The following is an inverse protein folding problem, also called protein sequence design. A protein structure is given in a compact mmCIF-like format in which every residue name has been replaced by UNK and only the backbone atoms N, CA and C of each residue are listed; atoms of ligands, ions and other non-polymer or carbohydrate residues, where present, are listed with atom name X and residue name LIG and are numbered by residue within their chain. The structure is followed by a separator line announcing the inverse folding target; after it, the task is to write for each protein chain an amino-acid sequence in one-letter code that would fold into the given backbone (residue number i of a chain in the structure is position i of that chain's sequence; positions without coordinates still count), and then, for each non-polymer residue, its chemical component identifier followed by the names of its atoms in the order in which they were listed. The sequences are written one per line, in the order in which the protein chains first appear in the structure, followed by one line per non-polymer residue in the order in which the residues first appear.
data_IF_617499417426
#
_entry.id   IF_617499417426
#
_cell.length_a   1.000
_cell.length_b   1.000
_cell.length_c   1.000
_cell.angle_alpha   90.00
_cell.angle_beta   90.00
_cell.angle_gamma   90.00
#
_symmetry.space_group_name_H-M   'P 1'
#
loop_
_entity.id
_entity.type
_entity.pdbx_description
1 polymer ?
#
# COMPACT_ATOMS: atom_id res chain seq x y z
N UNK A 1 -23.71 29.80 7.22
CA UNK A 1 -22.62 29.79 8.00
C UNK A 1 -21.84 29.23 7.39
N UNK A 2 -20.36 29.28 7.54
CA UNK A 2 -19.27 28.79 6.99
C UNK A 2 -19.06 27.91 7.85
N UNK A 3 -18.97 26.63 7.18
CA UNK A 3 -18.65 25.31 8.12
C UNK A 3 -17.06 25.51 8.42
N UNK A 4 -16.68 25.53 10.03
CA UNK A 4 -15.03 25.39 10.90
C UNK A 4 -14.29 24.69 9.73
N UNK A 5 -13.10 25.30 9.30
CA UNK A 5 -12.21 24.42 8.56
C UNK A 5 -11.62 23.16 9.71
N UNK A 6 -11.68 21.76 8.97
CA UNK A 6 -11.28 20.85 9.64
C UNK A 6 -9.71 20.79 9.82
N UNK A 7 -9.95 20.36 11.24
CA UNK A 7 -8.18 20.16 11.59
C UNK A 7 -7.59 19.13 10.91
N UNK A 8 -5.93 19.23 11.02
CA UNK A 8 -5.18 18.51 10.16
C UNK A 8 -5.52 16.94 9.81
N UNK A 9 -5.65 16.46 11.49
CA UNK A 9 -6.16 15.30 11.48
C UNK A 9 -7.45 14.43 11.21
N UNK A 10 -8.38 15.67 10.77
CA UNK A 10 -9.69 14.80 10.81
C UNK A 10 -9.40 14.87 8.97
N UNK A 11 -8.91 15.74 8.35
CA UNK A 11 -8.63 16.03 6.98
C UNK A 11 -7.95 14.67 6.40
N UNK A 12 -6.92 14.33 7.42
CA UNK A 12 -6.07 13.24 6.75
C UNK A 12 -5.88 11.92 7.21
N UNK A 13 -6.38 11.73 8.53
CA UNK A 13 -6.63 11.02 9.36
C UNK A 13 -5.19 10.07 9.76
N UNK A 14 -4.72 9.06 10.16
CA UNK A 14 -3.72 8.39 10.42
C UNK A 14 -2.50 8.53 9.26
N UNK A 15 -2.32 9.15 7.75
CA UNK A 15 -2.41 8.54 6.88
C UNK A 15 -0.47 8.42 7.14
N UNK A 16 -0.38 7.34 6.31
CA UNK A 16 1.35 7.15 6.37
C UNK A 16 2.14 8.38 5.70
N UNK A 17 3.14 8.92 6.15
CA UNK A 17 3.59 10.27 5.64
C UNK A 17 4.39 10.11 4.03
N UNK A 18 4.50 8.69 3.68
CA UNK A 18 4.84 8.94 2.45
C UNK A 18 3.88 8.37 1.28
N UNK A 19 3.17 7.93 1.28
CA UNK A 19 1.33 8.22 0.66
C UNK A 19 1.33 9.76 1.03
N UNK A 20 1.14 10.73 2.29
CA UNK A 20 1.21 12.11 2.03
C UNK A 20 1.86 12.75 0.86
N UNK A 21 3.29 11.88 1.10
CA UNK A 21 3.87 12.87 -0.09
C UNK A 21 3.91 12.68 -1.45
N UNK A 22 3.16 11.73 -2.05
CA UNK A 22 3.11 10.95 -3.07
C UNK A 22 1.40 11.84 -3.34
N UNK A 23 0.84 12.09 -2.18
CA UNK A 23 -1.10 12.99 -2.70
C UNK A 23 -0.17 14.49 -2.89
N UNK A 24 0.83 15.02 -1.99
CA UNK A 24 1.64 16.32 -2.28
C UNK A 24 2.28 16.71 -3.42
N UNK A 25 2.79 15.52 -4.05
CA UNK A 25 3.53 15.59 -5.70
C UNK A 25 2.23 15.39 -6.74
N UNK A 26 1.11 15.19 -6.58
CA UNK A 26 0.24 14.78 -7.19
C UNK A 26 -0.61 13.57 -8.13
N UNK A 27 0.42 12.55 -7.25
CA UNK A 27 0.64 11.13 -7.79
C UNK A 27 -0.14 10.71 -7.29
N UNK A 28 -0.59 10.56 -6.38
CA UNK A 28 -2.25 10.13 -6.13
C UNK A 28 -3.19 11.44 -5.59
N UNK A 29 -4.59 10.98 -6.00
CA UNK A 29 -5.36 12.26 -6.06
C UNK A 29 -6.72 12.29 -6.18
N UNK A 30 -7.73 13.27 -6.31
CA UNK A 30 -8.99 13.40 -6.94
C UNK A 30 -9.45 12.73 -8.02
N UNK A 31 -10.43 12.14 -8.13
CA UNK A 31 -10.97 11.50 -9.76
C UNK A 31 -9.62 10.24 -10.48
N UNK A 32 -9.12 10.04 -9.62
CA UNK A 32 -8.25 8.47 -9.49
C UNK A 32 -8.76 7.73 -9.31
N UNK A 33 -8.67 6.43 -9.87
CA UNK A 33 -9.01 4.89 -9.22
C UNK A 33 -8.00 4.52 -8.38
N UNK A 34 -8.16 4.07 -6.89
CA UNK A 34 -7.36 3.98 -6.10
C UNK A 34 -7.49 2.59 -5.26
N UNK A 35 -6.91 1.78 -5.30
CA UNK A 35 -6.68 0.24 -4.95
C UNK A 35 -5.87 0.70 -3.94
N UNK A 36 -6.27 0.35 -2.26
CA UNK A 36 -5.73 0.05 -1.14
C UNK A 36 -5.73 -1.46 -0.87
N UNK A 37 -4.47 -2.08 -1.28
CA UNK A 37 -4.19 -3.60 -1.00
C UNK A 37 -4.01 -3.75 0.16
N UNK A 38 -4.37 -4.31 1.13
CA UNK A 38 -4.39 -4.14 1.93
C UNK A 38 -4.64 -3.39 3.46
N UNK A 39 -6.05 -2.47 3.41
CA UNK A 39 -6.36 -1.41 3.65
C UNK A 39 -6.16 -1.55 5.12
N UNK A 40 -6.60 -2.66 5.98
CA UNK A 40 -6.68 -2.66 7.14
C UNK A 40 -8.11 -1.88 7.92
N UNK A 41 -7.86 -0.98 8.81
CA UNK A 41 -8.84 0.31 9.12
C UNK A 41 -8.96 1.36 8.20
N UNK A 42 -8.47 1.14 6.84
CA UNK A 42 -8.50 2.67 5.70
C UNK A 42 -7.72 3.68 6.56
N UNK A 43 -6.37 3.69 7.10
CA UNK A 43 -5.79 4.77 7.41
C UNK A 43 -5.44 5.97 6.42
N UNK A 44 -5.28 5.02 5.51
CA UNK A 44 -4.80 5.95 4.07
C UNK A 44 -5.73 6.38 3.25
N UNK A 45 -6.79 6.30 3.30
CA UNK A 45 -8.00 6.81 2.50
C UNK A 45 -9.19 7.75 2.89
N UNK A 46 -8.70 8.74 4.37
CA UNK A 46 -9.71 9.22 4.93
C UNK A 46 -9.45 10.50 4.01
N UNK A 47 -8.37 11.26 3.28
CA UNK A 47 -8.14 12.53 2.38
C UNK A 47 -8.88 11.98 1.06
N UNK A 48 -8.53 10.87 0.78
CA UNK A 48 -8.98 10.10 -1.09
C UNK A 48 -10.64 10.53 -1.11
N UNK A 49 -11.18 9.89 -0.27
CA UNK A 49 -12.87 9.58 0.35
C UNK A 49 -13.13 11.42 -0.18
N UNK A 50 -12.56 11.59 0.78
CA UNK A 50 -13.27 13.36 0.92
C UNK A 50 -12.72 13.57 -0.43
N UNK A 51 -11.59 13.86 -1.08
CA UNK A 51 -11.46 14.41 -2.11
C UNK A 51 -11.81 13.65 -3.42
N UNK A 52 -12.63 13.04 -3.51
CA UNK A 52 -13.36 12.56 -4.54
C UNK A 52 -12.26 11.61 -5.08
N UNK A 53 -11.43 10.66 -5.16
CA UNK A 53 -11.12 9.65 -5.59
C UNK A 53 -12.31 8.27 -5.50
N UNK A 54 -12.09 7.77 -6.48
CA UNK A 54 -12.59 6.74 -7.08
C UNK A 54 -11.94 5.52 -6.11
N UNK A 55 -12.46 5.07 -4.66
CA UNK A 55 -11.65 4.11 -3.79
C UNK A 55 -11.82 2.67 -3.90
N UNK A 56 -10.95 2.59 -4.28
CA UNK A 56 -11.63 0.32 -4.05
C UNK A 56 -10.82 0.07 -2.63
N UNK A 57 -10.90 -0.73 -1.98
CA UNK A 57 -10.33 -1.37 -0.62
C UNK A 57 -10.28 -3.27 -0.81
N UNK A 58 -9.38 -3.33 -0.32
CA UNK A 58 -9.14 -4.69 -0.16
C UNK A 58 -8.71 -5.40 1.05
N UNK A 59 -8.81 -6.45 2.00
CA UNK A 59 -8.20 -6.27 3.19
C UNK A 59 -8.18 -8.49 3.34
N UNK A 60 -7.66 -9.14 4.07
CA UNK A 60 -7.91 -10.24 4.93
C UNK A 60 -8.72 -10.01 5.59
N UNK A 61 -8.68 -8.69 6.46
CA UNK A 61 -9.40 -8.89 8.05
C UNK A 61 -11.31 -8.11 7.52
N UNK A 62 -12.24 -8.60 7.52
CA UNK A 62 -13.19 -9.03 7.33
C UNK A 62 -14.01 -7.33 8.33
N UNK A 63 -13.59 -7.52 9.34
CA UNK A 63 -13.50 -6.19 10.17
C UNK A 63 -13.04 -5.02 9.88
N UNK A 64 -11.56 -4.75 9.43
CA UNK A 64 -11.11 -3.97 8.79
C UNK A 64 -12.02 -3.37 7.55
N UNK A 65 -12.46 -4.34 6.33
CA UNK A 65 -13.18 -3.95 5.62
C UNK A 65 -14.83 -3.25 5.87
N UNK A 66 -14.90 -3.81 6.73
CA UNK A 66 -16.75 -3.06 7.75
C UNK A 66 -15.88 -1.81 8.02
N UNK A 67 -15.55 -1.88 8.65
CA UNK A 67 -14.33 -0.64 9.36
C UNK A 67 -14.02 0.57 7.93
N UNK A 68 -13.92 0.22 6.93
CA UNK A 68 -13.68 1.09 5.84
C UNK A 68 -15.28 1.31 4.82
N UNK A 69 -16.21 0.11 5.07
CA UNK A 69 -17.36 0.29 4.40
C UNK A 69 -18.11 2.03 5.16
N UNK A 70 -18.11 1.66 6.63
CA UNK A 70 -18.47 2.49 7.77
C UNK A 70 -18.13 4.09 6.97
N UNK A 71 -16.50 3.79 7.42
CA UNK A 71 -16.04 5.46 6.90
C UNK A 71 -15.78 5.74 5.47
N UNK A 72 -16.26 5.42 4.14
CA UNK A 72 -16.67 5.32 2.74
C UNK A 72 -17.89 5.90 2.79
N UNK A 73 -18.89 5.60 3.81
CA UNK A 73 -20.80 5.89 3.88
C UNK A 73 -20.98 7.52 4.67
N UNK A 74 -19.43 7.22 5.33
CA UNK A 74 -19.50 8.39 6.06
C UNK A 74 -18.95 9.64 5.17
N UNK A 75 -17.63 9.15 4.34
CA UNK A 75 -17.15 10.44 3.80
C UNK A 75 -17.12 10.53 2.03
N UNK A 76 -18.05 9.85 1.84
CA UNK A 76 -17.65 9.38 -0.06
C UNK A 76 -19.33 8.16 -0.08
N UNK A 77 -20.61 8.98 0.39
CA UNK A 77 -22.00 8.12 0.77
C UNK A 77 -21.82 7.97 -0.73
N UNK A 78 -21.64 8.38 -2.11
CA UNK A 78 -21.98 8.18 -3.50
C UNK A 78 -20.61 6.69 -4.18
N UNK A 79 -20.25 6.21 -3.01
CA UNK A 79 -19.48 5.24 -3.79
C UNK A 79 -20.15 3.94 -3.36
N UNK A 80 -19.85 2.66 -4.60
CA UNK A 80 -20.50 1.66 -3.89
C UNK A 80 -20.24 0.91 -3.21
N UNK A 81 -20.41 0.31 -1.87
CA UNK A 81 -20.01 -0.61 -0.82
C UNK A 81 -19.35 -2.22 -1.59
N UNK A 82 -19.53 -2.15 -2.81
CA UNK A 82 -19.10 -3.40 -3.39
C UNK A 82 -17.36 -3.29 -3.45
N UNK A 83 -17.34 -1.91 -3.50
CA UNK A 83 -15.59 -1.29 -3.65
C UNK A 83 -14.88 -1.79 -2.84
N UNK A 84 -15.47 -2.23 -1.39
CA UNK A 84 -14.84 -2.62 -0.61
C UNK A 84 -15.33 -4.73 -0.13
N UNK A 85 -13.98 -4.92 -0.14
CA UNK A 85 -14.08 -6.27 -0.82
C UNK A 85 -13.02 -7.19 0.47
N UNK A 86 -13.64 -8.18 1.03
CA UNK A 86 -12.61 -9.46 1.66
C UNK A 86 -11.59 -10.13 1.18
N UNK A 87 -10.78 -10.40 1.19
CA UNK A 87 -9.68 -10.91 0.00
C UNK A 87 -8.40 -10.98 0.50
N UNK A 88 -7.97 -11.79 -0.22
CA UNK A 88 -6.16 -11.72 -0.02
C UNK A 88 -5.30 -11.01 -1.13
N UNK A 89 -4.25 -10.53 -0.76
CA UNK A 89 -3.62 -9.54 -2.10
C UNK A 89 -3.16 -10.67 -3.30
N UNK A 90 -2.81 -11.72 -2.90
CA UNK A 90 -2.19 -12.62 -4.04
C UNK A 90 -3.39 -13.01 -5.03
N UNK A 91 -4.72 -12.65 -4.49
CA UNK A 91 -5.77 -13.32 -5.36
C UNK A 91 -6.77 -12.12 -5.26
N UNK A 92 -6.82 -11.06 -6.00
CA UNK A 92 -7.79 -9.86 -5.85
C UNK A 92 -8.42 -9.95 -7.11
N UNK A 93 -9.99 -9.80 -7.00
CA UNK A 93 -10.88 -9.73 -7.28
C UNK A 93 -10.86 -8.59 -8.51
N UNK A 94 -10.09 -8.25 -9.19
CA UNK A 94 -10.45 -6.89 -9.86
C UNK A 94 -9.39 -7.11 -11.37
N UNK A 95 -10.22 -6.66 -12.64
CA UNK A 95 -9.40 -7.15 -13.69
C UNK A 95 -8.53 -6.59 -13.65
N UNK A 96 -7.95 -7.44 -15.07
CA UNK A 96 -6.46 -6.55 -14.96
C UNK A 96 -6.37 -4.77 -15.72
N UNK A 97 -5.59 -4.20 -15.41
CA UNK A 97 -5.05 -2.81 -15.83
C UNK A 97 -6.30 -1.98 -14.86
N UNK A 98 -6.88 -2.12 -13.72
CA UNK A 98 -7.89 -2.13 -13.43
C UNK A 98 -7.65 -1.07 -12.61
N UNK A 99 -6.90 -0.54 -11.68
CA UNK A 99 -6.35 0.90 -10.86
C UNK A 99 -5.41 2.26 -11.36
N UNK A 100 -5.57 3.33 -11.34
CA UNK A 100 -4.64 4.00 -11.94
C UNK A 100 -3.49 4.01 -10.31
N UNK A 101 -4.01 3.75 -9.34
CA UNK A 101 -2.63 3.66 -8.10
C UNK A 101 -3.50 2.98 -7.23
N UNK A 102 -2.23 2.02 -6.85
CA UNK A 102 -2.32 0.67 -6.04
C UNK A 102 -1.69 1.01 -4.96
N UNK A 103 -1.99 1.12 -3.63
CA UNK A 103 -1.38 1.15 -2.59
C UNK A 103 -1.32 -0.12 -1.80
N UNK A 104 0.20 -0.67 -1.71
CA UNK A 104 0.17 -1.62 -0.38
C UNK A 104 1.33 -1.22 0.52
N UNK A 105 0.30 -0.59 1.54
CA UNK A 105 1.49 -0.20 2.65
C UNK A 105 1.20 -1.08 4.17
N UNK A 106 2.36 -1.81 4.26
CA UNK A 106 2.64 -2.83 5.46
C UNK A 106 1.99 -3.90 5.10
N UNK A 107 1.98 -4.43 4.10
CA UNK A 107 1.52 -5.87 4.27
C UNK A 107 2.82 -6.92 3.65
N UNK A 108 3.37 -6.90 2.62
CA UNK A 108 3.80 -7.35 1.45
C UNK A 108 4.90 -8.78 2.72
N UNK A 109 4.99 -7.64 4.39
CA UNK A 109 6.05 -8.18 4.89
C UNK A 109 5.48 -9.65 5.72
N UNK A 110 4.15 -9.54 4.96
CA UNK A 110 3.18 -10.84 5.71
C UNK A 110 3.96 -12.08 4.98
N UNK A 111 4.50 -11.80 3.71
CA UNK A 111 4.89 -13.03 3.00
C UNK A 111 5.28 -14.25 3.69
N UNK A 112 4.42 -15.32 3.57
CA UNK A 112 5.18 -16.83 4.14
C UNK A 112 6.36 -17.25 3.76
N UNK A 113 6.74 -16.88 2.10
CA UNK A 113 7.79 -17.35 1.74
C UNK A 113 8.00 -16.88 0.33
N UNK A 114 9.35 -16.89 -0.49
CA UNK A 114 9.06 -16.14 -1.54
C UNK A 114 8.50 -16.13 -2.72
N UNK A 115 7.98 -17.49 -3.11
CA UNK A 115 6.25 -17.54 -3.63
C UNK A 115 5.49 -17.04 -3.70
N UNK A 116 5.18 -16.67 -2.18
CA UNK A 116 3.70 -15.89 -1.67
C UNK A 116 4.20 -14.36 -1.80
N UNK A 117 4.92 -14.08 -1.57
CA UNK A 117 5.38 -12.51 -1.88
C UNK A 117 5.50 -12.12 -3.37
N UNK A 118 5.74 -13.10 -4.06
CA UNK A 118 6.37 -12.70 -5.76
C UNK A 118 4.45 -12.77 -6.04
N UNK A 119 3.84 -13.63 -5.79
CA UNK A 119 2.65 -13.58 -6.51
C UNK A 119 1.64 -12.59 -5.53
N UNK A 120 1.79 -11.65 -4.58
CA UNK A 120 1.44 -10.77 -3.56
C UNK A 120 1.65 -9.35 -4.95
N UNK A 121 2.58 -9.39 -5.59
CA UNK A 121 3.42 -8.54 -6.01
C UNK A 121 3.18 -8.82 -7.23
N UNK A 122 2.95 -9.98 -8.05
CA UNK A 122 2.38 -9.92 -9.30
C UNK A 122 0.42 -9.78 -9.73
N UNK A 123 0.45 -9.62 -8.46
CA UNK A 123 -1.04 -9.27 -8.47
C UNK A 123 -1.59 -7.65 -8.29
N UNK A 124 -0.62 -7.10 -7.33
CA UNK A 124 -0.51 -5.72 -7.31
C UNK A 124 0.04 -5.24 -8.77
N UNK A 125 0.29 -5.84 -9.47
CA UNK A 125 1.05 -5.47 -11.14
C UNK A 125 -0.02 -5.48 -11.77
N UNK A 126 -0.81 -6.78 -12.33
CA UNK A 126 -1.77 -7.23 -13.03
C UNK A 126 -2.71 -5.78 -12.54
N UNK A 127 -3.54 -5.88 -11.90
CA UNK A 127 -4.82 -4.81 -11.65
C UNK A 127 -3.81 -3.25 -11.48
N UNK A 128 -2.61 -2.76 -11.96
CA UNK A 128 -2.21 -2.08 -12.32
C UNK A 128 -2.32 -1.04 -13.50
N UNK A 129 -3.38 -0.30 -14.61
CA UNK A 129 -2.87 -0.15 -15.39
C UNK A 129 -1.71 0.46 -15.93
N UNK A 130 -1.41 0.31 -17.49
CA UNK A 130 -0.30 0.97 -17.93
C UNK A 130 -0.15 2.55 -17.65
N UNK A 131 1.10 3.21 -17.37
CA UNK A 131 1.13 4.48 -16.76
C UNK A 131 0.58 4.54 -15.21
N UNK A 132 0.39 3.41 -14.99
CA UNK A 132 -0.54 3.80 -13.34
C UNK A 132 0.74 3.51 -12.08
N UNK A 133 0.59 4.16 -10.99
CA UNK A 133 1.87 4.42 -9.77
C UNK A 133 0.98 3.09 -8.98
N UNK A 134 2.40 2.00 -8.53
CA UNK A 134 2.53 1.10 -7.13
C UNK A 134 3.16 1.76 -6.31
N UNK A 135 2.48 2.40 -5.12
CA UNK A 135 2.88 2.53 -4.16
C UNK A 135 3.17 1.44 -3.02
N UNK A 136 4.32 0.69 -2.53
CA UNK A 136 4.61 -0.46 -1.56
C UNK A 136 5.45 0.46 -0.42
N UNK A 137 5.48 0.24 0.78
CA UNK A 137 5.70 0.31 2.52
C UNK A 137 5.86 -0.74 2.94
N UNK A 138 7.40 -1.18 2.85
CA UNK A 138 7.30 -3.35 2.95
C UNK A 138 8.76 -2.97 4.01
N UNK A 139 8.42 -4.27 4.72
CA UNK A 139 9.33 -4.99 5.90
C UNK A 139 11.11 -4.95 4.85
N UNK A 140 12.49 -4.41 5.04
CA UNK A 140 13.17 -4.72 4.62
C UNK A 140 14.30 -4.77 5.62
N UNK A 141 15.91 -5.33 5.13
CA UNK A 141 17.07 -5.30 5.94
C UNK A 141 17.42 -4.62 5.63
N UNK A 142 17.68 -3.32 5.01
CA UNK A 142 18.36 -2.36 4.11
C UNK A 142 19.19 -1.68 5.34
N UNK A 143 20.58 -1.44 5.70
CA UNK A 143 21.13 -0.96 6.85
C UNK A 143 20.71 -1.51 7.74
N UNK A 144 20.36 -2.62 8.13
CA UNK A 144 19.73 -3.56 9.46
C UNK A 144 20.24 -5.06 9.08
N UNK A 145 20.40 -5.17 10.12
CA UNK A 145 20.73 -7.28 10.09
C UNK A 145 19.15 -7.55 11.00
N UNK A 146 19.13 -8.68 10.98
CA UNK A 146 17.83 -9.43 11.78
C UNK A 146 18.03 -10.94 11.46
N UNK A 147 18.11 -11.64 12.69
CA UNK A 147 18.14 -13.23 12.68
C UNK A 147 17.49 -13.66 11.52
N UNK A 148 18.18 -14.87 10.73
CA UNK A 148 17.08 -15.41 10.01
C UNK A 148 16.76 -16.42 10.56
N UNK A 149 15.05 -16.65 9.76
CA UNK A 149 14.23 -17.83 10.42
C UNK A 149 14.75 -18.93 9.46
N UNK A 150 14.28 -18.47 8.48
CA UNK A 150 14.03 -19.39 6.73
C UNK A 150 13.95 -18.35 5.72
N UNK A 151 14.86 -18.43 4.29
CA UNK A 151 14.51 -18.08 3.15
C UNK A 151 14.92 -16.79 3.60
N UNK A 152 13.73 -15.79 3.33
CA UNK A 152 13.81 -14.89 2.96
C UNK A 152 13.03 -13.47 4.54
N UNK A 153 12.65 -14.71 5.41
CA UNK A 153 11.64 -14.95 7.08
C UNK A 153 12.75 -14.27 7.96
N UNK A 154 13.02 -13.59 8.59
CA UNK A 154 13.64 -12.36 9.13
C UNK A 154 12.62 -12.79 11.22
N UNK A 155 13.34 -12.57 12.10
CA UNK A 155 12.78 -12.38 13.25
C UNK A 155 13.44 -10.82 13.61
N UNK A 156 12.40 -10.00 13.78
CA UNK A 156 12.52 -8.27 13.93
C UNK A 156 12.09 -7.87 15.18
N UNK A 157 12.72 -6.97 15.98
CA UNK A 157 13.06 -6.75 17.17
C UNK A 157 12.01 -7.13 18.34
N UNK A 158 10.31 -7.17 17.98
CA UNK A 158 9.52 -7.56 18.79
C UNK A 158 9.13 -8.93 18.96
N UNK A 159 10.29 -9.26 18.16
CA UNK A 159 10.01 -11.44 18.29
C UNK A 159 9.25 -11.59 17.14
N UNK A 160 8.28 -11.16 16.48
CA UNK A 160 7.71 -11.23 15.09
C UNK A 160 8.52 -11.81 13.80
N UNK A 161 7.84 -12.71 13.00
CA UNK A 161 8.50 -13.08 12.09
C UNK A 161 8.14 -12.61 10.18
N UNK A 162 8.74 -11.72 9.77
CA UNK A 162 8.98 -10.75 8.58
C UNK A 162 9.57 -11.54 7.22
N UNK A 163 8.61 -11.19 5.99
CA UNK A 163 9.79 -11.62 4.86
C UNK A 163 10.31 -10.14 4.55
N UNK A 164 11.67 -9.90 4.70
CA UNK A 164 12.38 -9.30 4.44
C UNK A 164 13.14 -9.15 3.23
N UNK A 165 12.72 -8.05 2.37
CA UNK A 165 13.65 -7.68 1.26
C UNK A 165 14.99 -6.69 1.24
N UNK A 166 15.87 -6.77 0.65
CA UNK A 166 17.10 -5.67 0.64
C UNK A 166 16.84 -4.98 -0.90
N UNK A 167 17.97 -3.96 -1.22
CA UNK A 167 18.01 -3.49 -1.73
C UNK A 167 17.93 -3.80 -3.15
N UNK A 168 19.05 -4.82 -3.21
CA UNK A 168 19.00 -5.08 -4.58
C UNK A 168 17.65 -6.12 -5.29
N UNK A 169 16.81 -6.49 -4.18
CA UNK A 169 15.88 -7.62 -4.69
C UNK A 169 14.60 -6.49 -5.19
N UNK A 170 14.50 -5.44 -4.55
CA UNK A 170 13.82 -4.39 -4.86
C UNK A 170 14.35 -3.47 -6.71
N UNK A 171 15.15 -3.39 -6.51
CA UNK A 171 15.78 -2.97 -7.75
C UNK A 171 15.73 -3.76 -9.16
N UNK A 172 16.03 -5.08 -8.68
CA UNK A 172 16.03 -6.41 -9.61
C UNK A 172 14.71 -6.52 -10.39
N UNK A 173 13.96 -6.48 -8.97
CA UNK A 173 12.67 -6.92 -9.71
C UNK A 173 11.67 -5.35 -10.12
N UNK A 174 12.19 -4.52 -10.07
CA UNK A 174 11.89 -3.28 -10.69
C UNK A 174 12.38 -3.19 -12.47
N UNK A 175 13.23 -3.80 -12.81
CA UNK A 175 14.08 -4.04 -13.81
C UNK A 175 12.99 -5.50 -14.37
N UNK A 176 12.63 -6.06 -13.16
CA UNK A 176 11.98 -7.63 -14.30
C UNK A 176 10.54 -7.30 -14.80
N UNK A 177 9.93 -6.50 -14.02
CA UNK A 177 8.59 -5.82 -14.31
C UNK A 177 8.21 -4.73 -15.39
N UNK A 178 9.77 -4.32 -15.79
CA UNK A 178 10.02 -2.80 -16.96
C UNK A 178 9.15 -2.03 -15.97
N UNK A 179 9.15 -1.65 -14.97
CA UNK A 179 9.06 -0.19 -13.98
C UNK A 179 9.70 0.34 -13.95
N UNK A 180 9.27 2.16 -14.14
CA UNK A 180 10.29 2.90 -13.58
C UNK A 180 10.32 3.44 -12.09
N UNK A 181 11.67 3.65 -11.41
CA UNK A 181 11.51 3.92 -10.34
C UNK A 181 11.03 5.30 -9.87
N UNK A 182 10.17 5.40 -9.80
CA UNK A 182 9.51 6.94 -9.28
C UNK A 182 10.16 8.44 -8.38
N UNK A 183 11.06 7.46 -7.31
CA UNK A 183 11.55 7.91 -5.84
C UNK A 183 12.60 7.12 -5.68
N UNK A 184 13.72 7.38 -5.63
CA UNK A 184 14.47 6.70 -4.49
C UNK A 184 14.07 5.92 -3.59
N UNK A 185 14.84 4.89 -3.38
CA UNK A 185 14.32 3.77 -2.43
C UNK A 185 14.48 4.53 -0.93
N UNK A 186 13.49 4.95 -0.23
CA UNK A 186 13.51 5.29 0.92
C UNK A 186 13.38 4.53 1.89
N UNK A 187 14.63 4.85 3.06
CA UNK A 187 14.46 3.67 4.09
C UNK A 187 13.90 4.03 5.46
N UNK A 188 13.35 3.71 6.43
CA UNK A 188 13.16 4.38 7.83
C UNK A 188 13.50 3.19 8.63
N UNK A 189 14.84 3.43 9.87
CA UNK A 189 15.07 2.56 10.64
C UNK A 189 14.86 2.82 11.67
N UNK A 190 13.69 1.89 12.53
CA UNK A 190 13.64 2.68 14.20
C UNK A 190 14.30 1.63 15.18
N UNK A 191 15.69 2.01 15.27
CA UNK A 191 16.18 1.66 16.29
C UNK A 191 17.08 0.16 16.20
N UNK A 192 17.00 -0.60 16.96
CA UNK A 192 16.60 -2.30 16.24
C UNK A 192 15.64 -2.99 16.08
N UNK A 193 15.07 -2.33 16.33
CA UNK A 193 13.26 -3.09 16.13
C UNK A 193 12.76 -2.99 14.96
N UNK A 194 12.88 -2.56 13.82
CA UNK A 194 12.46 -2.90 12.13
C UNK A 194 12.97 -1.62 11.47
N UNK A 195 12.96 -2.10 10.32
CA UNK A 195 13.36 -1.03 9.16
C UNK A 195 11.84 -1.33 8.10
N UNK A 196 11.66 -0.25 7.85
CA UNK A 196 10.88 -0.29 6.55
C UNK A 196 11.04 0.69 4.87
N UNK A 197 10.99 0.11 4.08
CA UNK A 197 11.63 0.67 2.79
C UNK A 197 9.90 1.00 2.22
N UNK A 198 10.38 2.37 1.37
CA UNK A 198 9.27 2.86 0.55
C UNK A 198 9.85 2.59 -0.78
N UNK A 199 8.79 1.86 -1.87
CA UNK A 199 9.09 1.28 -2.93
C UNK A 199 8.08 1.71 -4.29
N UNK A 200 8.37 3.32 -4.50
CA UNK A 200 7.35 3.37 -5.50
C UNK A 200 7.53 3.40 -7.08
N UNK A 201 6.65 2.96 -7.67
CA UNK A 201 7.02 2.69 -9.28
C UNK A 201 6.41 3.25 -10.03
N UNK A 202 6.37 3.29 -11.23
CA UNK A 202 5.64 3.82 -12.47
C UNK A 202 5.62 2.15 -13.58
N UNK A 203 4.42 1.94 -13.92
CA UNK A 203 4.18 0.66 -14.90
C UNK A 203 4.59 1.74 -16.08
N UNK A 204 4.77 1.24 -17.24
CA UNK A 204 5.52 1.86 -18.31
C UNK A 204 3.97 1.70 -19.48
N UNK A 205 3.98 2.83 -20.04
CA UNK A 205 2.83 2.77 -20.75
C UNK A 205 2.68 1.60 -22.10
#
# INVERSE_FOLDING_TARGET
MSAEPLSVQEQFGQIDIYVFDQILRGNIGPGMKVLDAGCGYGRNLVYLLREGAEVFALDASAEGVAHVKALAGELAPGLPAENFQVGAVEAMPFADAFADVVICNSVLHFARDEDHFLAMVEELWRVLRPGGLLFCRLGSRIGMEFPRVRGHVYRIGDGSEWFLVDEAALLNMTGQMDALLVDPLKTTIVQDYRCMTTWVTRKRR
#
